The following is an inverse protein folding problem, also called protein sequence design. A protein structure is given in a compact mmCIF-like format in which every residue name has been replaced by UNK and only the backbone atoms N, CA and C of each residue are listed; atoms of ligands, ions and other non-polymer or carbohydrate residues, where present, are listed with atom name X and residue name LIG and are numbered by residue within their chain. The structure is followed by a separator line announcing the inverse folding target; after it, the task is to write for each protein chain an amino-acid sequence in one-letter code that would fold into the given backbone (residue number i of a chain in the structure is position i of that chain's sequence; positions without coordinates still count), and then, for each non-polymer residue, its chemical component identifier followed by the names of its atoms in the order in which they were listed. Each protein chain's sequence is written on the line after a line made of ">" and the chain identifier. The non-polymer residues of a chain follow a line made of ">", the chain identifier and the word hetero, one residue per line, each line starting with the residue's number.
data_IF_162390643227
#
_entry.id   IF_162390643227
#
_cell.length_a   1.000
_cell.length_b   1.000
_cell.length_c   1.000
_cell.angle_alpha   90.00
_cell.angle_beta   90.00
_cell.angle_gamma   90.00
#
_symmetry.space_group_name_H-M   'P 1'
#
loop_
_entity.id
_entity.type
_entity.pdbx_description
1 polymer ?
#
# COMPACT_ATOMS: atom_id res chain seq x y z
N UNK A 1 25.27 7.31 22.29
CA UNK A 1 25.63 5.74 20.85
C UNK A 1 25.21 6.56 19.56
N UNK A 2 26.08 7.31 18.46
CA UNK A 2 25.84 8.71 17.67
C UNK A 2 24.95 7.32 16.85
N UNK A 3 24.03 8.45 15.90
CA UNK A 3 22.61 7.76 15.08
C UNK A 3 23.19 7.20 14.06
N UNK A 4 23.96 5.54 14.37
CA UNK A 4 24.54 5.06 13.04
C UNK A 4 23.20 5.04 12.06
N UNK A 5 23.54 5.88 11.05
CA UNK A 5 22.65 5.93 9.79
C UNK A 5 22.36 4.23 9.24
N UNK A 6 20.91 4.35 9.27
CA UNK A 6 19.92 3.19 8.66
C UNK A 6 20.38 3.78 7.48
N UNK A 7 20.75 2.22 7.08
CA UNK A 7 21.03 2.34 5.60
C UNK A 7 19.67 2.23 5.21
N UNK A 8 19.79 2.88 3.81
CA UNK A 8 18.33 2.94 2.40
C UNK A 8 17.28 1.70 2.37
N UNK A 9 16.34 2.66 2.96
CA UNK A 9 15.39 1.63 2.99
C UNK A 9 15.49 0.37 3.81
N UNK A 10 16.03 0.41 4.71
CA UNK A 10 16.61 -0.39 5.38
C UNK A 10 15.45 -0.55 6.74
N UNK A 11 15.37 -1.71 6.95
CA UNK A 11 13.91 -1.63 8.97
C UNK A 11 15.02 -2.95 9.82
N UNK A 12 15.16 -2.08 10.72
CA UNK A 12 16.27 -2.82 12.08
C UNK A 12 15.64 -3.55 12.31
N UNK A 13 15.87 -4.92 12.68
CA UNK A 13 14.99 -6.08 13.27
C UNK A 13 15.22 -5.71 14.82
N UNK A 14 14.61 -7.25 15.66
CA UNK A 14 14.82 -6.90 16.99
C UNK A 14 15.77 -7.61 17.36
N UNK A 15 16.94 -7.92 16.57
CA UNK A 15 18.36 -8.48 17.16
C UNK A 15 19.17 -7.02 16.99
N UNK A 16 18.84 -5.94 16.63
CA UNK A 16 19.49 -4.38 16.97
C UNK A 16 20.38 -4.93 15.79
N UNK A 17 21.07 -5.86 15.30
CA UNK A 17 21.99 -6.20 14.21
C UNK A 17 21.97 -6.61 13.22
N UNK A 18 20.79 -7.36 12.57
CA UNK A 18 20.19 -7.07 11.07
C UNK A 18 19.18 -6.14 10.57
N UNK A 19 19.12 -6.37 9.69
CA UNK A 19 17.76 -5.26 8.93
C UNK A 19 17.15 -6.49 7.72
N UNK A 20 16.37 -5.71 7.35
CA UNK A 20 15.18 -5.91 6.27
C UNK A 20 14.81 -4.97 5.49
N UNK A 21 14.93 -5.77 4.08
CA UNK A 21 14.55 -4.67 2.96
C UNK A 21 12.82 -5.33 3.04
N UNK A 22 12.51 -4.46 1.39
CA UNK A 22 11.43 -4.79 0.72
C UNK A 22 11.29 -4.22 -0.55
N UNK A 23 11.73 -4.50 -1.34
CA UNK A 23 11.58 -4.19 -2.66
C UNK A 23 9.70 -4.12 -2.98
N UNK A 24 10.20 -2.87 -3.88
CA UNK A 24 8.80 -2.61 -4.31
C UNK A 24 8.32 -3.22 -5.37
N UNK A 25 6.90 -3.95 -5.15
CA UNK A 25 6.05 -4.94 -6.51
C UNK A 25 5.00 -3.95 -6.20
N UNK A 26 4.46 -3.25 -7.62
CA UNK A 26 3.52 -2.76 -7.60
C UNK A 26 1.92 -3.52 -7.61
N UNK A 27 1.37 -3.06 -6.68
CA UNK A 27 -0.01 -4.08 -7.14
C UNK A 27 -0.14 -5.49 -6.53
N UNK A 28 1.39 -5.84 -6.06
CA UNK A 28 1.65 -7.22 -6.31
C UNK A 28 2.00 -8.21 -7.37
N UNK A 29 2.19 -7.36 -8.72
CA UNK A 29 2.71 -7.65 -9.95
C UNK A 29 4.16 -8.03 -10.16
N UNK A 30 4.52 -9.18 -10.14
CA UNK A 30 5.92 -9.53 -9.83
C UNK A 30 6.16 -9.75 -11.53
N UNK A 31 7.50 -9.43 -11.82
CA UNK A 31 7.93 -9.61 -13.41
C UNK A 31 9.19 -10.85 -13.09
N UNK A 32 9.45 -11.04 -14.02
CA UNK A 32 9.99 -12.53 -13.80
C UNK A 32 11.42 -12.31 -13.60
N UNK A 33 11.80 -11.04 -14.24
CA UNK A 33 13.24 -10.48 -14.08
C UNK A 33 13.79 -10.20 -12.77
N UNK A 34 12.64 -9.51 -11.88
CA UNK A 34 12.73 -8.90 -10.59
C UNK A 34 13.19 -10.28 -9.53
N UNK A 35 11.90 -11.78 -10.37
CA UNK A 35 12.36 -12.58 -9.15
C UNK A 35 13.44 -13.48 -9.60
N UNK A 36 14.19 -13.13 -10.73
CA UNK A 36 15.54 -13.77 -10.90
C UNK A 36 16.59 -12.59 -9.98
N UNK A 37 16.41 -11.76 -10.07
CA UNK A 37 17.12 -10.53 -9.13
C UNK A 37 17.27 -11.07 -8.24
N UNK A 38 15.86 -11.13 -7.38
CA UNK A 38 15.78 -11.79 -5.60
C UNK A 38 16.45 -12.78 -5.47
N UNK A 39 16.02 -14.05 -6.20
CA UNK A 39 16.69 -14.95 -6.47
C UNK A 39 18.41 -14.73 -5.97
N UNK A 40 18.89 -14.36 -7.03
CA UNK A 40 20.32 -14.05 -7.47
C UNK A 40 20.77 -13.40 -5.90
N UNK A 41 20.34 -12.47 -5.36
CA UNK A 41 20.57 -11.79 -4.19
C UNK A 41 20.44 -12.76 -2.87
N UNK A 42 19.19 -13.39 -2.68
CA UNK A 42 19.24 -14.14 -1.60
C UNK A 42 20.21 -15.41 -1.64
N UNK A 43 20.60 -16.08 -2.93
CA UNK A 43 21.62 -17.24 -2.51
C UNK A 43 23.30 -16.14 -2.37
N UNK A 44 23.23 -14.78 -2.89
CA UNK A 44 24.82 -15.00 -2.95
C UNK A 44 24.56 -14.39 -1.72
N UNK A 45 23.78 -13.72 -0.59
CA UNK A 45 24.10 -13.09 0.59
C UNK A 45 23.44 -13.86 1.60
N UNK A 46 23.44 -15.15 1.19
CA UNK A 46 22.39 -16.68 2.15
C UNK A 46 21.34 -15.97 3.12
N UNK A 47 20.80 -14.76 2.94
CA UNK A 47 19.21 -14.27 3.21
C UNK A 47 18.65 -14.98 3.74
N UNK A 48 18.31 -15.72 5.30
CA UNK A 48 17.69 -16.30 5.77
C UNK A 48 16.22 -16.54 5.46
N UNK A 49 15.15 -15.51 5.16
CA UNK A 49 14.23 -15.34 5.25
C UNK A 49 13.80 -14.29 4.15
N UNK A 50 12.70 -14.92 3.04
CA UNK A 50 11.77 -14.35 2.37
C UNK A 50 10.53 -14.45 3.00
N UNK A 51 9.85 -13.38 2.96
CA UNK A 51 8.77 -13.24 4.01
C UNK A 51 7.54 -12.61 2.94
N UNK A 52 6.47 -13.31 2.13
CA UNK A 52 5.13 -12.34 1.62
C UNK A 52 4.55 -11.77 2.99
N UNK A 53 4.11 -10.58 2.60
CA UNK A 53 3.48 -9.55 3.20
C UNK A 53 1.89 -9.53 2.79
N UNK A 54 1.22 -8.74 3.90
CA UNK A 54 0.11 -8.77 3.54
C UNK A 54 -0.67 -7.77 2.32
N UNK A 55 0.78 -6.83 1.98
CA UNK A 55 0.80 -6.36 0.92
C UNK A 55 0.98 -7.00 -0.13
N UNK A 56 1.45 -8.05 -0.51
CA UNK A 56 1.63 -8.88 -1.77
C UNK A 56 2.72 -8.28 -2.24
N UNK A 57 3.88 -8.03 -1.25
CA UNK A 57 5.29 -7.84 -1.42
C UNK A 57 6.32 -8.60 -0.41
N UNK A 58 7.61 -8.79 -0.96
CA UNK A 58 8.40 -9.63 -0.54
C UNK A 58 9.56 -8.75 0.54
N UNK A 59 9.44 -9.49 1.53
CA UNK A 59 10.50 -9.05 2.19
C UNK A 59 11.37 -10.13 2.76
N UNK A 60 12.49 -9.20 2.56
CA UNK A 60 13.92 -9.78 2.72
C UNK A 60 14.55 -9.51 4.15
N UNK A 61 14.62 -10.68 5.14
CA UNK A 61 14.69 -10.13 6.58
C UNK A 61 16.53 -10.97 6.68
N UNK A 62 17.02 -10.54 7.76
CA UNK A 62 18.44 -11.17 7.85
C UNK A 62 19.87 -10.71 7.38
N UNK A 63 19.76 -9.50 7.21
CA UNK A 63 20.83 -8.82 6.33
C UNK A 63 21.59 -7.86 7.19
N UNK A 64 23.04 -7.96 6.99
CA UNK A 64 23.83 -7.52 7.70
C UNK A 64 23.96 -5.94 7.15
N UNK A 65 24.37 -4.98 8.16
CA UNK A 65 24.44 -3.40 7.41
C UNK A 65 25.26 -3.27 6.11
N UNK A 66 26.33 -3.75 6.41
CA UNK A 66 27.37 -3.08 5.29
C UNK A 66 26.52 -4.16 3.94
N UNK A 67 26.06 -4.90 4.01
CA UNK A 67 25.55 -5.73 2.33
C UNK A 67 24.15 -5.02 2.32
N UNK A 68 23.22 -4.10 2.75
CA UNK A 68 21.97 -3.76 2.52
C UNK A 68 22.33 -2.96 1.17
N UNK A 69 23.57 -2.09 0.93
CA UNK A 69 23.67 -1.25 -0.23
C UNK A 69 24.04 -1.84 -1.02
N UNK A 70 24.81 -2.84 -1.08
CA UNK A 70 25.37 -3.50 -2.07
C UNK A 70 23.76 -4.67 -2.93
N UNK A 71 23.23 -5.17 -2.03
CA UNK A 71 21.91 -5.96 -2.39
C UNK A 71 21.28 -5.01 -3.10
N UNK A 72 20.90 -3.65 -2.59
CA UNK A 72 20.24 -2.69 -3.34
C UNK A 72 20.38 -2.52 -5.07
N UNK A 73 21.82 -2.31 -5.32
CA UNK A 73 22.73 -2.57 -6.31
C UNK A 73 22.43 -3.48 -7.31
N UNK A 74 22.40 -4.27 -6.80
CA UNK A 74 21.87 -5.55 -7.61
C UNK A 74 20.64 -6.26 -7.88
N UNK A 75 19.78 -5.73 -6.94
CA UNK A 75 18.15 -5.45 -7.14
C UNK A 75 17.93 -4.77 -8.35
N UNK A 76 18.32 -3.39 -8.40
CA UNK A 76 17.83 -2.46 -9.41
C UNK A 76 16.54 -2.19 -8.89
N UNK A 77 15.86 -2.08 -8.04
CA UNK A 77 14.06 -2.12 -7.95
C UNK A 77 13.93 -0.47 -6.53
N UNK A 78 12.84 -0.59 -7.06
CA UNK A 78 12.65 0.78 -5.73
C UNK A 78 12.23 0.14 -4.59
N UNK A 79 12.43 1.27 -3.34
CA UNK A 79 12.24 1.01 -2.09
C UNK A 79 11.09 0.79 -1.81
N UNK A 80 10.03 -0.33 -1.14
CA UNK A 80 9.21 -0.62 -1.58
C UNK A 80 8.63 -0.12 0.35
N UNK A 81 8.78 1.25 1.04
CA UNK A 81 8.41 1.85 1.86
C UNK A 81 7.66 1.17 2.98
N UNK A 82 7.87 0.97 3.80
CA UNK A 82 7.33 0.27 5.06
C UNK A 82 7.02 0.61 6.44
N UNK A 83 8.15 1.51 6.38
CA UNK A 83 7.72 1.82 8.01
C UNK A 83 7.51 3.69 8.12
N UNK A 84 7.25 4.67 6.54
CA UNK A 84 7.33 5.94 6.44
C UNK A 84 6.04 5.54 6.83
N UNK A 85 5.74 7.02 6.90
CA UNK A 85 4.44 7.84 7.00
C UNK A 85 3.84 8.28 5.77
N UNK A 86 4.06 7.21 4.74
CA UNK A 86 3.01 7.53 3.48
C UNK A 86 1.88 6.37 2.80
N UNK A 87 1.45 6.32 1.43
CA UNK A 87 1.48 5.47 0.68
C UNK A 87 1.99 4.19 1.19
N UNK A 88 1.60 3.07 2.13
CA UNK A 88 2.36 1.43 2.15
C UNK A 88 2.38 0.62 1.19
N UNK A 89 0.81 0.44 0.57
CA UNK A 89 0.69 0.12 -0.70
C UNK A 89 -0.26 0.25 -0.92
N UNK A 90 -0.60 -0.54 -2.88
CA UNK A 90 -2.09 -0.66 -3.25
C UNK A 90 -2.44 -2.26 -3.61
N UNK A 91 -3.05 -2.72 -3.20
CA UNK A 91 -3.36 -3.84 -2.97
C UNK A 91 -4.73 -4.13 -4.03
N UNK A 92 -4.27 -4.96 -5.31
CA UNK A 92 -5.72 -5.33 -6.39
C UNK A 92 -6.11 -6.76 -6.32
N UNK A 93 -6.98 -7.14 -6.73
CA UNK A 93 -7.37 -8.27 -7.15
C UNK A 93 -7.21 -8.40 -8.42
N UNK A 94 -7.63 -9.42 -9.14
CA UNK A 94 -7.10 -9.34 -10.74
C UNK A 94 -7.64 -8.81 -11.83
N UNK A 95 -8.93 -8.69 -11.44
CA UNK A 95 -9.97 -7.57 -11.93
C UNK A 95 -9.90 -8.38 -13.31
N UNK A 96 -10.65 -7.37 -14.60
CA UNK A 96 -11.31 -8.17 -15.67
C UNK A 96 -9.86 -8.48 -16.95
N UNK A 97 -8.38 -7.81 -15.91
CA UNK A 97 -7.41 -9.04 -16.97
C UNK A 97 -7.20 -10.47 -16.71
N UNK A 98 -8.13 -10.75 -15.62
CA UNK A 98 -7.80 -12.54 -15.33
C UNK A 98 -9.08 -12.83 -14.71
N UNK A 99 -9.85 -12.45 -13.76
CA UNK A 99 -10.71 -12.95 -13.07
C UNK A 99 -11.89 -13.01 -14.13
N UNK A 100 -12.74 -14.12 -14.12
CA UNK A 100 -14.01 -14.00 -14.66
C UNK A 100 -15.17 -13.62 -14.33
N UNK A 101 -14.98 -13.37 -13.01
CA UNK A 101 -16.16 -12.31 -12.16
C UNK A 101 -15.50 -10.68 -11.86
N UNK A 102 -14.57 -10.49 -12.46
CA UNK A 102 -14.08 -9.23 -12.72
C UNK A 102 -15.57 -8.25 -13.79
N UNK A 103 -15.50 -7.37 -12.77
CA UNK A 103 -16.48 -6.26 -13.53
C UNK A 103 -15.67 -5.14 -14.18
N UNK A 104 -14.45 -4.91 -13.48
CA UNK A 104 -13.68 -3.80 -13.56
C UNK A 104 -12.09 -4.15 -13.87
N UNK A 105 -11.22 -3.20 -14.17
CA UNK A 105 -9.91 -3.35 -14.50
C UNK A 105 -9.35 -2.65 -13.02
N UNK A 106 -9.33 -3.66 -11.99
CA UNK A 106 -8.53 -3.61 -10.48
C UNK A 106 -6.87 -3.21 -11.16
N UNK A 107 -6.18 -4.07 -11.82
CA UNK A 107 -4.37 -3.73 -11.76
C UNK A 107 -4.51 -2.76 -12.39
N UNK A 108 -5.03 -2.26 -13.54
CA UNK A 108 -4.60 -1.00 -14.31
C UNK A 108 -5.19 0.20 -13.14
N UNK A 109 -6.13 0.30 -12.84
CA UNK A 109 -6.57 1.53 -11.87
C UNK A 109 -5.85 1.15 -10.34
N UNK A 110 -5.30 0.19 -10.05
CA UNK A 110 -4.50 0.04 -9.00
C UNK A 110 -2.88 0.24 -9.20
N UNK A 111 -2.57 0.34 -10.62
CA UNK A 111 -1.13 0.56 -10.78
C UNK A 111 -1.36 2.19 -10.80
N UNK A 112 -1.88 3.00 -11.25
CA UNK A 112 -2.43 4.52 -11.43
C UNK A 112 -2.58 5.07 -10.41
N UNK A 113 -3.05 4.52 -9.12
CA UNK A 113 -3.12 4.60 -7.96
C UNK A 113 -1.97 4.53 -6.93
N UNK A 114 -1.12 3.58 -7.12
CA UNK A 114 -0.15 3.81 -6.65
C UNK A 114 1.18 4.98 -7.51
N UNK A 115 1.41 4.72 -8.62
CA UNK A 115 1.82 5.51 -9.55
C UNK A 115 1.96 7.10 -9.15
N UNK A 116 0.53 7.42 -8.59
CA UNK A 116 -0.36 8.85 -8.46
C UNK A 116 0.39 9.23 -7.28
N UNK A 117 0.24 8.61 -6.33
CA UNK A 117 0.45 8.59 -4.51
C UNK A 117 1.68 8.11 -4.16
N UNK A 118 2.01 7.57 -4.74
CA UNK A 118 3.66 7.28 -4.24
C UNK A 118 4.40 8.31 -3.54
N UNK A 119 5.23 7.94 -2.65
CA UNK A 119 6.03 9.42 -2.23
C UNK A 119 4.70 10.28 -1.72
N UNK A 120 3.94 10.50 -1.32
CA UNK A 120 2.86 11.59 -0.50
C UNK A 120 3.39 11.53 0.69
N UNK A 121 3.72 12.50 1.52
CA UNK A 121 3.45 12.12 3.04
C UNK A 121 2.77 12.06 3.34
N UNK A 122 1.97 11.81 4.84
CA UNK A 122 0.63 11.35 5.68
C UNK A 122 0.66 11.30 6.87
N UNK A 123 -0.23 12.17 7.78
CA UNK A 123 0.03 11.98 8.96
C UNK A 123 0.34 10.35 10.17
N UNK A 124 -0.15 9.26 8.66
CA UNK A 124 0.48 7.43 9.08
C UNK A 124 0.45 6.91 8.00
N UNK A 125 0.44 6.13 8.19
CA UNK A 125 0.81 4.87 6.79
C UNK A 125 -0.48 4.29 6.48
N UNK A 126 -0.86 4.63 4.94
CA UNK A 126 -2.25 4.39 4.66
C UNK A 126 -1.65 3.61 3.25
N UNK A 127 -3.13 2.46 2.97
CA UNK A 127 -3.10 1.36 2.25
C UNK A 127 -3.97 1.38 1.48
N UNK A 128 -4.22 1.38 0.16
CA UNK A 128 -5.70 1.56 -0.89
C UNK A 128 -5.58 -0.21 -1.19
N UNK A 129 -7.31 -0.63 -1.04
CA UNK A 129 -7.74 -2.02 -1.69
C UNK A 129 -8.35 -1.44 -2.82
N UNK A 130 -8.10 -2.29 -3.92
CA UNK A 130 -8.78 -2.20 -5.30
C UNK A 130 -9.05 -3.73 -5.90
N UNK A 131 -10.75 -3.78 -5.86
CA UNK A 131 -11.47 -4.87 -6.01
C UNK A 131 -12.16 -4.89 -7.26
N UNK A 132 -11.78 -5.26 -8.53
CA UNK A 132 -12.41 -5.54 -9.73
C UNK A 132 -14.03 -6.00 -9.69
N UNK A 133 -14.96 -5.91 -8.42
CA UNK A 133 -16.30 -6.69 -8.63
C UNK A 133 -16.60 -6.68 -6.94
N UNK A 134 -17.79 -6.60 -6.34
CA UNK A 134 -17.94 -6.89 -5.12
C UNK A 134 -18.00 -7.63 -3.97
N UNK A 135 -16.97 -9.15 -5.08
CA UNK A 135 -16.02 -10.08 -3.97
C UNK A 135 -14.75 -9.68 -2.87
N UNK A 136 -14.83 -8.37 -3.17
CA UNK A 136 -13.82 -7.66 -1.98
C UNK A 136 -12.63 -8.15 -2.06
N UNK A 137 -12.16 -9.05 -2.93
CA UNK A 137 -11.11 -10.15 -2.63
C UNK A 137 -9.28 -9.03 -2.81
N UNK A 138 -9.62 -7.52 -3.09
CA UNK A 138 -8.37 -6.60 -2.77
C UNK A 138 -8.43 -6.08 -1.04
N UNK A 139 -9.66 -6.24 -0.47
CA UNK A 139 -10.04 -6.33 0.88
C UNK A 139 -10.29 -4.76 0.95
N UNK A 140 -10.75 -3.95 0.02
CA UNK A 140 -11.18 -2.88 -0.43
C UNK A 140 -11.85 -2.46 0.55
N UNK A 141 -12.73 -2.65 1.44
CA UNK A 141 -13.78 -2.22 2.96
C UNK A 141 -12.64 -1.89 4.28
N UNK A 142 -11.64 -2.61 4.09
CA UNK A 142 -10.77 -2.53 5.52
C UNK A 142 -9.51 -1.90 5.31
N UNK A 143 -9.42 -1.35 3.97
CA UNK A 143 -8.49 -0.17 3.79
C UNK A 143 -8.59 1.14 3.63
N UNK A 144 -7.37 2.21 3.92
CA UNK A 144 -7.58 3.00 4.98
C UNK A 144 -8.36 4.05 3.36
N UNK A 145 -7.81 3.55 2.02
CA UNK A 145 -8.95 3.85 0.98
C UNK A 145 -9.54 2.56 0.62
N UNK A 146 -10.58 2.49 -0.04
CA UNK A 146 -11.52 1.33 -0.63
C UNK A 146 -11.82 1.49 -1.98
N UNK A 147 -11.53 1.03 -2.88
CA UNK A 147 -12.13 1.26 -4.04
C UNK A 147 -12.97 -0.55 -4.59
N UNK A 148 -14.06 -0.06 -5.19
CA UNK A 148 -14.68 -1.59 -5.59
C UNK A 148 -15.59 -0.98 -6.92
N UNK A 149 -15.31 -2.35 -7.72
CA UNK A 149 -15.87 -2.31 -8.99
C UNK A 149 -17.39 -2.59 -9.25
N UNK A 150 -18.45 -2.42 -10.02
CA UNK A 150 -19.54 -2.39 -10.41
C UNK A 150 -19.36 -2.25 -12.19
N UNK A 151 -20.68 -3.31 -12.53
CA UNK A 151 -20.92 -2.53 -13.90
C UNK A 151 -21.12 -1.32 -14.52
N UNK A 152 -21.27 -0.45 -13.59
CA UNK A 152 -21.64 0.93 -13.81
C UNK A 152 -20.44 2.02 -13.23
N UNK A 153 -19.13 1.84 -12.87
CA UNK A 153 -18.52 2.54 -12.71
C UNK A 153 -17.68 1.56 -11.44
N UNK A 154 -17.28 2.54 -10.66
CA UNK A 154 -16.69 2.48 -8.99
C UNK A 154 -17.03 2.59 -7.79
N UNK A 155 -17.38 2.38 -7.00
CA UNK A 155 -17.37 2.83 -5.41
C UNK A 155 -16.45 2.83 -4.80
N UNK A 156 -16.02 3.79 -3.80
CA UNK A 156 -14.80 4.66 -3.01
C UNK A 156 -15.62 4.36 -1.67
N UNK A 157 -14.74 4.33 -0.40
CA UNK A 157 -15.08 4.06 0.92
C UNK A 157 -13.47 4.92 1.39
N UNK A 158 -14.13 4.87 2.33
CA UNK A 158 -12.85 5.50 3.56
C UNK A 158 -12.48 5.18 4.51
N UNK A 159 -11.80 5.42 5.72
CA UNK A 159 -11.49 4.93 6.68
C UNK A 159 -11.46 3.36 7.24
N UNK A 160 -11.27 2.89 6.10
CA UNK A 160 -11.52 1.30 6.44
C UNK A 160 -9.77 1.05 7.46
N UNK A 161 -10.33 -0.36 8.56
CA UNK A 161 -8.58 -0.40 9.18
C UNK A 161 -8.80 -1.80 9.28
N UNK A 162 -7.57 -2.85 9.11
CA UNK A 162 -7.36 -3.99 8.90
C UNK A 162 -6.82 -4.71 10.89
N UNK A 163 -6.80 -3.52 11.40
CA UNK A 163 -5.61 -4.00 12.63
C UNK A 163 -6.38 -4.29 13.98
N UNK A 164 -5.78 -3.82 15.24
CA UNK A 164 -6.74 -4.34 16.51
C UNK A 164 -7.80 -3.81 16.57
N UNK A 165 -8.30 -2.70 16.41
CA UNK A 165 -9.42 -2.27 15.91
C UNK A 165 -10.00 -2.34 14.43
N UNK A 166 -10.76 -3.18 14.19
CA UNK A 166 -10.82 -3.36 12.69
C UNK A 166 -12.15 -2.01 12.97
N UNK A 167 -12.51 -1.73 11.71
CA UNK A 167 -13.36 -0.68 11.33
C UNK A 167 -13.10 -1.20 9.36
N UNK A 168 -14.71 -1.52 9.35
CA UNK A 168 -15.47 -1.36 7.85
C UNK A 168 -15.46 0.21 7.32
N UNK A 169 -14.72 0.42 6.33
CA UNK A 169 -14.92 1.88 5.66
C UNK A 169 -16.04 1.84 5.26
N UNK A 170 -16.51 3.52 5.33
CA UNK A 170 -17.86 3.80 4.95
C UNK A 170 -17.98 4.03 3.54
N UNK A 171 -18.96 3.80 2.73
CA UNK A 171 -18.83 4.45 1.38
C UNK A 171 -19.32 5.65 1.16
N UNK A 172 -18.63 6.53 0.37
CA UNK A 172 -18.65 8.15 0.24
C UNK A 172 -18.70 8.36 -0.75
N UNK A 173 -18.92 7.68 -2.57
CA UNK A 173 -19.10 7.74 -3.61
C UNK A 173 -19.42 6.77 -4.32
N UNK A 174 -20.50 6.41 -5.33
CA UNK A 174 -20.65 5.32 -6.36
C UNK A 174 -20.89 5.67 -7.57
N UNK A 175 -20.47 4.93 -8.11
CA UNK A 175 -20.74 4.89 -10.02
C UNK A 175 -19.94 5.88 -10.57
N UNK A 176 -18.56 5.77 -10.18
CA UNK A 176 -17.36 6.78 -10.59
C UNK A 176 -16.58 6.36 -12.07
N UNK A 177 -16.43 7.15 -12.94
CA UNK A 177 -14.80 6.81 -13.93
C UNK A 177 -13.89 6.79 -12.93
N UNK A 178 -12.91 5.72 -13.65
CA UNK A 178 -11.41 5.93 -13.22
C UNK A 178 -10.80 6.92 -12.62
N UNK A 179 -11.11 8.48 -13.68
CA UNK A 179 -10.60 9.63 -13.47
C UNK A 179 -11.11 10.36 -12.19
N UNK A 180 -12.44 10.19 -12.06
CA UNK A 180 -12.95 10.67 -10.94
C UNK A 180 -12.50 9.68 -8.92
N UNK A 181 -12.39 8.35 -9.69
CA UNK A 181 -11.93 8.24 -8.30
C UNK A 181 -10.48 8.13 -8.11
N UNK A 182 -9.08 8.52 -8.75
CA UNK A 182 -8.21 8.83 -8.75
C UNK A 182 -8.45 10.77 -8.19
N UNK A 183 -8.90 11.34 -8.69
CA UNK A 183 -9.27 12.84 -8.07
C UNK A 183 -10.07 13.07 -6.85
N UNK A 184 -10.91 11.89 -6.58
CA UNK A 184 -11.85 11.38 -5.27
C UNK A 184 -10.69 11.59 -4.20
N UNK A 185 -9.78 10.19 -4.58
CA UNK A 185 -8.60 10.21 -3.67
C UNK A 185 -7.65 10.82 -3.54
N UNK A 186 -7.37 11.95 -4.20
CA UNK A 186 -6.33 12.50 -4.09
C UNK A 186 -7.22 13.86 -2.90
N UNK A 187 -8.46 14.16 -2.91
CA UNK A 187 -9.07 15.42 -2.44
C UNK A 187 -9.27 14.76 -0.48
N UNK A 188 -9.88 13.06 -0.73
CA UNK A 188 -9.76 12.05 0.72
C UNK A 188 -8.31 12.50 1.71
N UNK A 189 -7.16 12.01 0.55
CA UNK A 189 -5.17 12.08 1.02
C UNK A 189 -4.96 13.76 1.34
N UNK A 190 -5.68 14.45 0.96
CA UNK A 190 -4.99 15.34 1.05
C UNK A 190 -5.95 16.40 2.22
N UNK A 191 -7.07 16.53 2.35
CA UNK A 191 -8.11 16.85 3.64
C UNK A 191 -7.67 15.82 5.08
N UNK A 192 -7.13 14.55 4.62
CA UNK A 192 -7.01 13.93 5.93
C UNK A 192 -5.38 14.17 6.24
N UNK A 193 -4.51 14.59 5.04
CA UNK A 193 -3.19 14.83 5.68
C UNK A 193 -3.23 16.20 6.05
N UNK A 194 -4.45 17.13 6.05
CA UNK A 194 -4.54 18.49 6.58
C UNK A 194 -5.03 18.81 7.81
N UNK A 195 -5.64 17.16 8.30
CA UNK A 195 -6.58 17.90 9.61
C UNK A 195 -6.85 16.77 10.37
N UNK A 196 -5.69 15.40 10.63
CA UNK A 196 -5.54 14.51 11.14
C UNK A 196 -4.35 14.69 12.20
N UNK A 197 -4.00 14.78 13.23
CA UNK A 197 -3.58 14.53 14.27
C UNK A 197 -2.17 13.56 14.22
N UNK A 198 -1.19 13.64 14.44
CA UNK A 198 0.41 13.02 14.23
C UNK A 198 -0.34 11.97 14.14
N UNK A 199 0.21 10.64 13.49
CA UNK A 199 0.46 9.62 13.63
C UNK A 199 -1.42 8.71 13.83
N UNK A 200 -2.14 10.03 13.35
CA UNK A 200 -3.73 9.23 13.59
C UNK A 200 -3.89 8.35 12.15
N UNK A 201 -4.42 7.18 12.67
CA UNK A 201 -4.98 6.34 11.25
C UNK A 201 -6.18 6.84 10.57
N UNK A 202 -6.66 6.72 9.39
CA UNK A 202 -8.00 6.99 8.85
C UNK A 202 -8.73 6.84 9.51
N UNK A 203 -9.07 5.67 9.84
CA UNK A 203 -10.13 4.95 10.42
C UNK A 203 -10.36 6.00 11.91
N UNK A 204 -9.91 6.17 12.67
CA UNK A 204 -9.98 6.79 13.79
C UNK A 204 -9.96 8.99 13.92
N UNK A 205 -9.15 8.94 12.75
CA UNK A 205 -9.70 10.13 12.05
C UNK A 205 -11.19 10.21 11.73
N UNK A 206 -11.75 9.40 11.05
CA UNK A 206 -13.13 9.33 10.65
C UNK A 206 -13.92 9.02 11.98
N UNK A 207 -13.53 8.31 12.66
CA UNK A 207 -14.15 7.61 14.19
C UNK A 207 -14.53 9.38 14.96
N UNK A 208 -13.37 10.21 14.75
CA UNK A 208 -13.09 11.70 15.69
C UNK A 208 -13.91 12.45 14.98
N UNK A 209 -14.01 12.92 13.54
CA UNK A 209 -14.37 13.71 12.75
C UNK A 209 -16.14 13.39 12.38
N UNK A 210 -16.59 12.52 12.54
CA UNK A 210 -17.67 11.66 11.72
C UNK A 210 -17.82 11.37 10.39
N UNK A 211 -18.10 10.35 10.09
CA UNK A 211 -18.48 10.50 8.40
C UNK A 211 -19.17 11.74 7.57
N UNK A 212 -20.32 11.88 7.69
CA UNK A 212 -20.87 13.47 7.48
C UNK A 212 -19.89 14.36 6.97
N UNK A 213 -19.49 14.92 8.02
CA UNK A 213 -18.43 15.94 7.94
C UNK A 213 -17.50 15.76 7.26
N UNK A 214 -16.62 14.54 7.56
CA UNK A 214 -15.95 14.13 6.15
C UNK A 214 -16.38 14.14 4.52
N UNK A 215 -17.48 13.68 4.59
CA UNK A 215 -18.25 13.55 3.37
C UNK A 215 -18.29 14.88 2.70
N UNK A 216 -19.08 15.91 3.72
CA UNK A 216 -18.99 17.30 2.68
C UNK A 216 -17.63 18.57 2.64
N UNK A 217 -16.81 17.57 3.41
CA UNK A 217 -15.38 18.52 2.94
C UNK A 217 -14.41 18.25 1.56
N UNK A 218 -14.99 16.92 1.17
CA UNK A 218 -14.26 16.01 0.06
C UNK A 218 -14.98 15.66 -0.86
N UNK A 219 -16.38 15.55 -0.94
CA UNK A 219 -17.38 15.74 -2.45
C UNK A 219 -17.50 16.77 -2.85
#
# INVERSE_FOLDING_TARGET
>A
MTDNEIPRGAILQRDKETYAIVPRIPVGMAKLENLERIVKVVKKYKIPIIKITSGHRLALVGIKKEEVDPIWEELKMDVGKATELCLHYVQACPGTAVCKFGLQDSLGLGMELEEVFQGMTLPAKVKIGVSGCHFCCGESLVRDIGVIGKKTGWNVAFGGNASHHPRIGDVIAENLSKDEVIALTRRCLEYYAKNAKKKERTARFIDRIGIDAFKAAVL
#
